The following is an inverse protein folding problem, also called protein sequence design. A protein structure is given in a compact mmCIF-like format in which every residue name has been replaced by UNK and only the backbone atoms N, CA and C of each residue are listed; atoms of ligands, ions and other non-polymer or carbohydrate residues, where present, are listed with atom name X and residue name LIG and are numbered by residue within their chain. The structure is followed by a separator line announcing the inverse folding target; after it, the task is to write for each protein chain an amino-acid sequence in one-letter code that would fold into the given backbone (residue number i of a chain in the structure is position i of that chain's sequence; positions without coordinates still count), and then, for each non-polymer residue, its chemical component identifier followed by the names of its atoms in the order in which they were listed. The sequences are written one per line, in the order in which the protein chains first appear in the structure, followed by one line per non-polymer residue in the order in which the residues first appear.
data_IF_083334194762
#
_entry.id   IF_083334194762
#
_cell.length_a   1.000
_cell.length_b   1.000
_cell.length_c   1.000
_cell.angle_alpha   90.00
_cell.angle_beta   90.00
_cell.angle_gamma   90.00
#
_symmetry.space_group_name_H-M   'P 1'
#
loop_
_entity.id
_entity.type
_entity.pdbx_description
1 polymer ?
#
# COMPACT_ATOMS: atom_id res chain seq x y z
N UNK A 1 3.70 9.18 8.19
CA UNK A 1 2.40 8.65 7.98
C UNK A 1 1.89 9.29 6.77
N UNK A 2 1.43 8.17 5.71
CA UNK A 2 0.66 9.12 4.70
C UNK A 2 -1.08 8.98 5.10
N UNK A 3 -1.03 10.27 4.53
CA UNK A 3 -2.79 10.39 5.17
C UNK A 3 -3.32 10.50 3.48
N UNK A 4 -4.06 10.44 2.40
CA UNK A 4 -4.68 10.26 0.86
C UNK A 4 -5.68 10.92 0.90
N UNK A 5 -6.05 12.16 0.72
CA UNK A 5 -6.71 12.88 -0.16
C UNK A 5 -7.47 12.92 -1.61
N UNK A 6 -8.00 11.33 -2.05
CA UNK A 6 -8.71 11.11 -2.81
C UNK A 6 -7.56 11.75 -4.18
N UNK A 7 -6.48 12.14 -4.27
CA UNK A 7 -5.98 12.75 -5.11
C UNK A 7 -4.46 13.11 -4.91
N UNK A 8 -4.45 13.51 -3.97
CA UNK A 8 -3.14 14.13 -3.02
C UNK A 8 -2.92 13.39 -1.73
N UNK A 9 -0.98 12.82 -1.99
CA UNK A 9 -0.76 12.39 -0.50
C UNK A 9 0.00 13.47 0.43
N UNK A 10 -0.74 13.60 1.75
CA UNK A 10 -0.44 14.73 2.65
C UNK A 10 0.32 13.60 3.70
N UNK A 11 1.02 14.33 4.99
CA UNK A 11 1.92 13.76 5.63
C UNK A 11 1.57 13.98 7.36
N UNK A 12 1.14 12.91 8.29
CA UNK A 12 0.93 13.14 9.82
C UNK A 12 2.13 12.74 10.36
N UNK A 13 2.03 13.24 11.70
CA UNK A 13 2.74 12.41 12.61
C UNK A 13 1.97 12.06 13.55
N UNK A 14 2.41 10.67 14.27
CA UNK A 14 1.39 9.75 15.50
C UNK A 14 0.16 10.49 16.00
N UNK A 15 0.08 11.31 16.82
CA UNK A 15 0.30 12.23 18.35
C UNK A 15 -0.72 13.41 17.81
N UNK A 16 -0.55 14.02 16.33
CA UNK A 16 -0.58 15.65 16.14
C UNK A 16 -0.93 15.50 14.34
N UNK A 17 -1.94 16.31 13.92
CA UNK A 17 -2.20 16.78 12.71
C UNK A 17 -0.93 18.36 12.59
N UNK A 18 -0.08 18.12 11.37
CA UNK A 18 1.16 19.31 11.39
C UNK A 18 0.34 20.61 10.75
N UNK A 19 0.45 21.81 11.18
CA UNK A 19 -0.05 23.00 10.46
C UNK A 19 -0.24 23.02 9.05
N UNK A 20 0.67 22.72 8.67
CA UNK A 20 0.77 22.92 7.27
C UNK A 20 -0.28 21.64 6.46
N UNK A 21 -0.09 20.50 7.46
CA UNK A 21 -1.50 19.66 6.18
C UNK A 21 -2.69 19.75 6.97
N UNK A 22 -3.10 20.57 7.90
CA UNK A 22 -4.22 21.19 8.45
C UNK A 22 -4.55 22.13 6.96
N UNK A 23 -3.97 22.91 6.83
CA UNK A 23 -3.65 24.16 5.81
C UNK A 23 -3.80 23.56 4.60
N UNK A 24 -3.40 22.78 4.22
CA UNK A 24 -3.66 21.94 2.77
C UNK A 24 -4.84 21.28 2.42
N UNK A 25 -5.49 20.58 3.95
CA UNK A 25 -6.75 20.11 3.66
C UNK A 25 -7.72 21.18 3.37
N UNK A 26 -7.80 22.45 4.08
CA UNK A 26 -8.65 23.52 3.98
C UNK A 26 -8.86 23.99 2.07
N UNK A 27 -7.62 24.05 1.70
CA UNK A 27 -6.86 24.74 0.94
C UNK A 27 -7.73 24.12 -0.30
N UNK A 28 -7.43 22.57 -0.17
CA UNK A 28 -8.05 21.35 -1.04
C UNK A 28 -9.41 21.23 -1.34
N UNK A 29 -10.26 22.10 -0.27
CA UNK A 29 -11.46 21.62 -0.02
C UNK A 29 -11.80 20.53 0.17
N UNK A 30 -11.61 19.73 0.71
CA UNK A 30 -10.94 18.14 1.20
C UNK A 30 -12.32 17.76 1.85
N UNK A 31 -13.04 16.65 1.23
CA UNK A 31 -14.77 16.77 2.02
C UNK A 31 -14.86 14.88 2.40
N UNK A 32 -13.66 14.24 2.30
CA UNK A 32 -13.26 12.35 2.54
C UNK A 32 -11.76 12.67 2.52
N UNK A 33 -11.29 11.62 3.34
CA UNK A 33 -10.05 11.52 3.69
C UNK A 33 -9.85 10.57 4.12
N UNK A 34 -8.63 9.43 3.38
CA UNK A 34 -7.88 8.22 3.52
C UNK A 34 -6.69 8.38 4.68
N UNK A 35 -6.96 7.28 5.60
CA UNK A 35 -5.78 6.84 6.41
C UNK A 35 -5.20 5.86 6.46
N UNK A 36 -4.01 5.89 5.72
CA UNK A 36 -2.92 4.97 5.57
C UNK A 36 -2.42 4.21 6.92
N UNK A 37 -2.58 3.09 7.39
CA UNK A 37 -1.75 2.73 8.83
C UNK A 37 -2.84 2.35 10.15
N UNK A 38 -2.28 2.08 10.62
CA UNK A 38 -3.10 1.50 12.40
C UNK A 38 -2.49 2.65 13.08
N UNK A 39 -2.71 2.68 14.86
CA UNK A 39 -3.11 3.55 15.22
C UNK A 39 -2.16 4.05 16.08
N UNK A 40 -1.07 3.14 16.21
CA UNK A 40 0.16 3.79 16.57
C UNK A 40 0.97 3.91 15.48
N UNK A 41 0.65 4.77 14.29
CA UNK A 41 1.10 4.71 13.44
C UNK A 41 0.47 6.50 12.43
N UNK A 42 -0.98 6.48 12.96
CA UNK A 42 -1.53 7.63 13.21
C UNK A 42 -2.85 7.61 14.21
N UNK A 43 -2.72 8.07 15.25
CA UNK A 43 -3.47 8.05 16.56
C UNK A 43 -5.14 8.25 16.03
N UNK A 44 -6.22 7.58 16.81
CA UNK A 44 -7.49 7.59 16.50
C UNK A 44 -7.77 9.55 16.36
N UNK A 45 -7.41 10.02 17.48
CA UNK A 45 -7.14 11.65 17.53
C UNK A 45 -6.91 12.54 16.01
N UNK A 46 -6.14 11.98 15.65
CA UNK A 46 -5.50 12.64 14.62
C UNK A 46 -6.51 12.27 13.36
N UNK A 47 -7.25 11.15 12.97
CA UNK A 47 -8.11 10.62 12.15
C UNK A 47 -9.49 11.18 12.25
N UNK A 48 -9.68 11.48 13.98
CA UNK A 48 -10.94 12.64 14.35
C UNK A 48 -10.55 13.94 13.67
N UNK A 49 -9.92 14.50 13.47
CA UNK A 49 -9.44 15.87 12.98
C UNK A 49 -9.90 15.77 11.02
N UNK A 50 -9.64 14.56 10.40
CA UNK A 50 -9.74 14.52 9.44
C UNK A 50 -11.27 14.38 8.47
N UNK A 51 -11.63 15.13 7.39
CA UNK A 51 -12.99 14.86 6.80
C UNK A 51 -13.29 13.40 6.63
N UNK A 52 -14.46 13.36 7.09
CA UNK A 52 -15.05 11.44 6.63
C UNK A 52 -13.88 10.65 6.38
N UNK A 53 -13.55 10.77 7.71
CA UNK A 53 -11.77 9.51 7.44
C UNK A 53 -12.07 8.31 7.51
N UNK A 54 -11.73 7.33 6.12
CA UNK A 54 -11.48 6.22 6.10
C UNK A 54 -9.92 5.69 6.43
N UNK A 55 -10.08 4.69 7.48
CA UNK A 55 -8.67 3.84 7.24
C UNK A 55 -8.40 2.39 6.73
N UNK A 56 -7.11 2.60 6.23
CA UNK A 56 -6.82 1.48 5.41
C UNK A 56 -5.53 0.82 6.44
N UNK A 57 -5.66 -0.02 7.28
CA UNK A 57 -4.46 -0.65 7.74
C UNK A 57 -4.74 -2.32 7.75
N UNK A 58 -3.67 -2.74 8.60
CA UNK A 58 -3.67 -4.46 8.93
C UNK A 58 -2.69 -4.11 10.13
N UNK A 59 -2.62 -5.60 10.73
CA UNK A 59 -1.63 -5.35 11.61
C UNK A 59 0.15 -5.77 11.00
N UNK A 60 0.25 -5.72 9.96
CA UNK A 60 1.76 -5.61 9.08
C UNK A 60 1.22 -4.82 8.35
N UNK A 61 2.56 -4.16 7.48
CA UNK A 61 3.05 -3.36 6.54
C UNK A 61 2.13 -4.02 5.18
N UNK A 62 2.41 -5.51 5.12
CA UNK A 62 1.79 -6.64 4.27
C UNK A 62 0.35 -6.77 3.98
N UNK A 63 -0.04 -6.38 5.42
CA UNK A 63 -1.87 -6.10 5.24
C UNK A 63 -2.55 -5.41 4.91
N UNK A 64 -1.72 -4.30 5.52
CA UNK A 64 -2.15 -2.44 5.15
C UNK A 64 -1.62 -2.37 3.69
N UNK A 65 -0.75 -3.08 2.53
CA UNK A 65 -0.64 -3.19 1.65
C UNK A 65 -2.01 -3.95 0.53
N UNK A 66 -1.97 -4.95 1.21
CA UNK A 66 -3.09 -5.86 0.63
C UNK A 66 -4.23 -4.82 0.72
N UNK A 67 -4.73 -4.41 2.08
CA UNK A 67 -5.87 -2.95 2.35
C UNK A 67 -6.52 -2.48 1.27
N UNK A 68 -5.28 -1.48 0.91
CA UNK A 68 -5.25 -0.63 -0.14
C UNK A 68 -5.30 -1.50 -1.51
N UNK A 69 -4.59 -2.11 -1.74
CA UNK A 69 -5.57 -3.34 -3.19
C UNK A 69 -6.47 -3.26 -3.31
N UNK A 70 -7.06 -3.99 -2.42
CA UNK A 70 -8.58 -3.94 -2.22
C UNK A 70 -9.91 -3.08 -2.08
N UNK A 71 -8.95 -1.74 -1.43
CA UNK A 71 -10.22 -0.97 -1.82
C UNK A 71 -9.81 0.20 -2.90
N UNK A 72 -8.95 0.06 -3.69
CA UNK A 72 -8.45 0.94 -4.94
C UNK A 72 -8.95 0.21 -5.92
N UNK A 73 -9.02 -1.24 -5.93
CA UNK A 73 -10.02 -2.15 -6.61
C UNK A 73 -9.44 -2.14 -7.84
N UNK A 74 -7.78 -2.07 -8.20
CA UNK A 74 -7.14 -2.73 -9.22
C UNK A 74 -7.20 -3.85 -9.99
N UNK A 75 -8.29 -3.84 -11.11
CA UNK A 75 -8.89 -4.04 -12.26
C UNK A 75 -7.33 -4.87 -13.04
N UNK A 76 -6.30 -5.26 -13.28
CA UNK A 76 -5.23 -5.49 -13.95
C UNK A 76 -5.21 -6.71 -13.67
N UNK A 77 -4.84 -8.00 -14.04
CA UNK A 77 -4.05 -9.67 -13.68
C UNK A 77 -2.84 -9.21 -13.81
N UNK A 78 -2.12 -8.08 -13.76
CA UNK A 78 -0.58 -7.92 -13.93
C UNK A 78 -0.68 -7.01 -12.55
N UNK A 79 0.31 -7.50 -11.70
CA UNK A 79 0.67 -6.96 -10.72
C UNK A 79 2.40 -7.03 -10.76
N UNK A 80 3.21 -5.93 -9.56
CA UNK A 80 4.38 -5.76 -9.12
C UNK A 80 4.68 -6.35 -7.79
N UNK A 81 5.97 -6.62 -7.66
CA UNK A 81 6.00 -6.87 -6.39
C UNK A 81 7.51 -6.41 -6.08
N UNK A 82 7.46 -6.06 -4.77
CA UNK A 82 8.93 -5.80 -4.19
C UNK A 82 8.56 -6.08 -2.97
N UNK A 83 10.16 -6.00 -2.58
CA UNK A 83 10.47 -6.47 -1.04
C UNK A 83 9.96 -5.10 -0.14
N UNK A 84 9.45 -5.67 0.82
CA UNK A 84 8.50 -4.16 2.12
C UNK A 84 9.25 -4.38 3.16
N UNK A 85 10.69 -5.07 3.10
CA UNK A 85 12.27 -4.81 4.53
C UNK A 85 12.63 -3.36 4.29
N UNK A 86 12.46 -3.04 2.75
CA UNK A 86 12.59 -1.46 2.62
C UNK A 86 11.95 -0.94 1.00
N UNK A 87 12.12 0.21 1.04
CA UNK A 87 11.71 0.86 0.47
C UNK A 87 11.53 1.61 -1.01
N UNK A 88 12.67 1.75 -1.45
CA UNK A 88 13.31 2.39 -2.61
C UNK A 88 12.38 1.61 -3.88
N UNK A 89 12.83 0.23 -3.93
CA UNK A 89 12.23 -0.77 -4.90
C UNK A 89 10.86 -0.36 -5.40
N UNK A 90 10.11 -0.36 -3.92
CA UNK A 90 8.51 -0.17 -3.76
C UNK A 90 7.91 1.30 -4.03
N UNK A 91 9.22 2.06 -4.19
CA UNK A 91 8.57 3.43 -3.93
C UNK A 91 8.81 3.85 -5.79
N UNK A 92 9.55 3.21 -6.71
CA UNK A 92 9.95 3.59 -7.86
C UNK A 92 9.05 2.34 -8.62
N UNK A 93 8.78 1.20 -8.15
CA UNK A 93 7.76 0.73 -8.57
C UNK A 93 6.54 0.85 -8.63
N UNK A 94 6.49 1.47 -7.58
CA UNK A 94 4.65 2.33 -7.65
C UNK A 94 4.59 2.92 -8.09
N UNK A 95 5.17 3.78 -8.90
CA UNK A 95 4.74 4.81 -10.08
C UNK A 95 4.59 4.26 -11.12
N UNK A 96 5.50 3.30 -11.56
CA UNK A 96 5.15 2.65 -12.64
C UNK A 96 3.71 1.85 -12.66
N UNK A 97 3.57 1.17 -11.65
CA UNK A 97 2.13 0.23 -11.67
C UNK A 97 1.26 0.93 -11.47
N UNK A 98 1.27 2.19 -11.06
CA UNK A 98 0.13 3.70 -10.89
C UNK A 98 0.24 3.28 -12.84
N UNK A 99 0.87 4.14 -13.67
CA UNK A 99 1.25 4.85 -14.69
C UNK A 99 0.19 3.18 -15.81
N UNK A 100 0.44 2.04 -15.22
CA UNK A 100 -0.35 0.82 -16.28
C UNK A 100 -1.20 0.14 -15.24
N UNK A 101 -2.39 1.48 -14.64
CA UNK A 101 -3.16 0.61 -13.76
C UNK A 101 -3.40 -0.30 -12.84
N UNK A 102 -2.23 -0.15 -12.17
CA UNK A 102 -1.62 -2.19 -11.53
C UNK A 102 -1.28 -1.34 -10.09
N UNK A 103 -0.83 -2.72 -9.26
CA UNK A 103 -0.08 -2.22 -8.22
C UNK A 103 0.40 -2.85 -7.43
N UNK A 104 1.48 -2.36 -6.47
CA UNK A 104 2.43 -3.43 -5.76
C UNK A 104 1.84 -4.22 -4.93
N UNK A 105 2.55 -5.15 -4.93
CA UNK A 105 2.40 -6.40 -3.75
C UNK A 105 3.84 -6.39 -3.05
N UNK A 106 3.79 -6.29 -1.73
CA UNK A 106 5.18 -6.63 -0.62
C UNK A 106 5.21 -7.95 -0.55
N UNK A 107 6.35 -8.09 -0.43
CA UNK A 107 6.57 -9.96 0.11
C UNK A 107 8.11 -9.43 0.73
N UNK A 108 8.25 -10.50 1.65
CA UNK A 108 9.88 -10.67 2.53
C UNK A 108 10.86 -11.74 2.27
N UNK A 109 11.20 -12.06 2.96
CA UNK A 109 11.92 -13.68 3.19
C UNK A 109 11.08 -14.64 2.74
N UNK A 110 9.39 -14.26 2.87
CA UNK A 110 8.32 -15.50 2.23
C UNK A 110 7.73 -14.88 1.83
N UNK A 111 6.64 -15.33 0.98
CA UNK A 111 5.33 -14.96 0.51
C UNK A 111 4.47 -14.66 1.91
N UNK A 112 3.85 -13.84 2.15
CA UNK A 112 2.89 -13.47 3.30
C UNK A 112 1.72 -13.95 2.64
N UNK A 113 1.13 -14.76 3.91
CA UNK A 113 -0.39 -15.53 3.47
C UNK A 113 -1.66 -14.47 3.31
N UNK A 114 -1.12 -13.35 3.50
CA UNK A 114 -2.02 -12.52 3.43
C UNK A 114 -2.01 -12.10 1.58
N UNK A 115 -0.80 -12.30 1.47
CA UNK A 115 -0.49 -11.55 -0.36
C UNK A 115 -0.73 -13.11 -0.90
N UNK A 116 -0.62 -14.15 -0.87
CA UNK A 116 -0.61 -15.16 -1.35
C UNK A 116 -2.24 -15.54 -1.78
N UNK A 117 -3.22 -15.58 -0.99
CA UNK A 117 -4.74 -15.09 -0.44
C UNK A 117 -5.14 -14.01 -1.82
N UNK A 118 -4.57 -12.86 -1.43
CA UNK A 118 -5.10 -12.01 -2.62
C UNK A 118 -4.25 -12.36 -3.87
N UNK A 119 -3.20 -13.17 -4.09
CA UNK A 119 -2.68 -13.16 -5.90
C UNK A 119 -4.20 -14.33 -6.18
N UNK A 120 -4.20 -15.06 -5.20
CA UNK A 120 -5.30 -16.49 -5.61
C UNK A 120 -6.43 -16.03 -5.81
N UNK A 121 -6.84 -15.34 -4.54
CA UNK A 121 -8.15 -14.66 -4.57
C UNK A 121 -8.58 -13.98 -6.05
N UNK A 122 -7.30 -13.09 -6.50
CA UNK A 122 -8.00 -12.32 -7.72
C UNK A 122 -7.50 -12.66 -9.32
N UNK A 123 -7.17 -14.51 -8.99
CA UNK A 123 -6.69 -15.08 -10.18
C UNK A 123 -5.64 -14.15 -11.22
N UNK A 124 -4.64 -13.35 -10.43
CA UNK A 124 -3.67 -12.64 -11.07
C UNK A 124 -3.28 -13.70 -12.23
N UNK A 125 -2.33 -12.90 -13.31
CA UNK A 125 -2.07 -13.94 -14.20
C UNK A 125 -0.60 -13.58 -14.44
N UNK A 126 0.39 -12.68 -14.12
CA UNK A 126 1.44 -11.98 -14.67
C UNK A 126 1.85 -11.35 -12.75
N UNK A 127 3.46 -11.69 -12.24
CA UNK A 127 3.65 -10.87 -11.75
C UNK A 127 5.07 -9.94 -12.20
N UNK A 128 5.69 -9.33 -11.82
CA UNK A 128 6.81 -8.40 -12.39
C UNK A 128 7.65 -7.97 -11.04
N UNK A 129 8.64 -8.27 -11.02
CA UNK A 129 9.30 -8.01 -9.55
C UNK A 129 10.20 -6.86 -9.57
N UNK A 130 10.21 -6.25 -8.54
CA UNK A 130 11.53 -5.81 -8.44
C UNK A 130 12.45 -5.57 -7.38
N UNK A 131 13.86 -5.13 -7.54
CA UNK A 131 14.46 -5.46 -6.96
C UNK A 131 15.39 -6.62 -7.33
N UNK A 132 17.38 -7.08 -7.12
CA UNK A 132 17.55 -8.09 -6.96
C UNK A 132 17.20 -9.11 -5.99
N UNK A 133 17.83 -10.55 -6.46
CA UNK A 133 17.84 -11.36 -6.16
C UNK A 133 18.00 -11.11 -3.71
N UNK A 134 18.58 -10.25 -3.84
CA UNK A 134 18.92 -9.68 -1.97
C UNK A 134 16.99 -9.12 -2.21
N UNK A 135 16.85 -8.27 -2.76
CA UNK A 135 15.95 -8.34 -2.36
C UNK A 135 14.17 -9.04 -2.12
N UNK A 136 14.65 -9.86 -3.25
CA UNK A 136 13.32 -11.11 -3.17
C UNK A 136 13.89 -11.86 -4.01
N UNK A 137 14.43 -13.03 -2.67
CA UNK A 137 15.28 -14.61 -2.92
C UNK A 137 14.17 -15.14 -3.95
N UNK A 138 15.11 -16.20 -4.95
CA UNK A 138 14.70 -17.22 -5.46
C UNK A 138 13.44 -18.16 -5.13
N UNK A 139 13.79 -18.63 -3.72
CA UNK A 139 12.41 -19.30 -2.88
C UNK A 139 11.42 -18.44 -3.00
N UNK A 140 11.16 -17.27 -2.73
CA UNK A 140 9.99 -16.35 -2.85
C UNK A 140 9.42 -16.16 -4.15
N UNK A 141 10.73 -15.92 -5.17
CA UNK A 141 9.96 -15.89 -6.78
C UNK A 141 9.49 -17.18 -6.77
N UNK A 142 10.12 -18.75 -6.73
CA UNK A 142 9.44 -19.50 -6.95
C UNK A 142 7.93 -20.04 -6.03
N UNK A 143 7.78 -19.48 -4.91
CA UNK A 143 6.46 -19.69 -4.11
C UNK A 143 5.06 -18.42 -5.23
N UNK A 144 6.13 -17.70 -5.42
CA UNK A 144 5.16 -16.44 -6.29
C UNK A 144 4.43 -17.29 -7.70
N UNK A 145 5.57 -18.02 -8.20
CA UNK A 145 5.20 -18.96 -9.41
C UNK A 145 3.80 -19.66 -9.25
N UNK A 146 4.21 -20.53 -8.30
CA UNK A 146 3.13 -21.47 -7.96
C UNK A 146 1.82 -21.00 -7.42
N UNK A 147 1.40 -19.81 -7.49
CA UNK A 147 0.20 -19.03 -7.20
C UNK A 147 -0.04 -18.76 -8.44
N UNK A 148 0.33 -18.43 -9.55
CA UNK A 148 -0.05 -18.28 -10.59
C UNK A 148 -0.78 -19.42 -11.26
N UNK A 149 -1.93 -19.17 -12.00
CA UNK A 149 -2.58 -20.38 -13.33
C UNK A 149 -1.68 -20.74 -14.13
#
# INVERSE_FOLDING_TARGET
MLIEIITYDLLTQEKFLPEATENAIADLNATESIVIGGELAVSKKVEALLPKAKRLSGHSRYETNVAINKHFGVESKHLYVATGQNYADALTGGVLAAKGDSAILLVHDEVPEVVSAYITEKKLQRLTIFGGDIAVSEDVVNDLQKLLP
#
